data_IF_466572777016
#
_entry.id   IF_466572777016
#
_cell.length_a   1.000
_cell.length_b   1.000
_cell.length_c   1.000
_cell.angle_alpha   90.00
_cell.angle_beta   90.00
_cell.angle_gamma   90.00
#
_symmetry.space_group_name_H-M   'P 1'
#
loop_
_entity.id
_entity.type
_entity.pdbx_description
1 polymer ?
#
# COMPACT_ATOMS: atom_id res chain seq x y z
N UNK A 1 1.71 -17.31 -0.25
CA UNK A 1 1.14 -15.99 -0.13
C UNK A 1 1.75 -15.40 -1.84
N UNK A 2 0.79 -15.04 -2.66
CA UNK A 2 1.04 -14.37 -3.86
C UNK A 2 0.56 -12.49 -3.78
N UNK A 3 1.34 -12.04 -3.45
CA UNK A 3 1.36 -10.24 -3.62
C UNK A 3 0.30 -9.75 -4.84
N UNK A 4 -0.98 -9.78 -4.53
CA UNK A 4 -1.15 -9.16 -5.42
C UNK A 4 -2.40 -7.78 -5.34
N UNK A 5 -2.36 -6.89 -6.01
CA UNK A 5 -3.22 -5.90 -5.94
C UNK A 5 -4.53 -6.20 -5.23
N UNK A 6 -5.60 -7.09 -5.55
CA UNK A 6 -6.37 -6.94 -4.73
C UNK A 6 -6.31 -6.82 -3.38
N UNK A 7 -5.47 -7.70 -2.66
CA UNK A 7 -4.89 -7.77 -1.30
C UNK A 7 -4.30 -6.25 -0.54
N UNK A 8 -3.62 -5.96 -1.67
CA UNK A 8 -3.34 -3.85 -1.06
C UNK A 8 -4.54 -3.19 -1.01
N UNK A 9 -5.54 -3.53 -1.96
CA UNK A 9 -6.57 -2.59 -2.15
C UNK A 9 -7.62 -3.18 -1.24
N UNK A 10 -8.02 -4.00 -0.44
CA UNK A 10 -9.27 -4.66 0.59
C UNK A 10 -8.45 -3.54 1.62
N UNK A 11 -7.34 -3.27 1.93
CA UNK A 11 -6.24 -2.90 3.33
C UNK A 11 -6.40 -0.98 2.91
N UNK A 12 -6.27 -0.63 1.82
CA UNK A 12 -6.42 0.74 1.70
C UNK A 12 -7.89 1.48 1.84
N UNK A 13 -9.04 0.14 1.91
CA UNK A 13 -10.25 0.30 1.82
C UNK A 13 -10.53 0.93 3.25
N UNK A 14 -9.91 -0.44 4.27
CA UNK A 14 -9.99 -0.21 5.82
C UNK A 14 -9.23 0.98 6.53
N UNK A 15 -8.42 1.59 5.72
CA UNK A 15 -8.25 2.95 5.74
C UNK A 15 -8.55 4.37 5.55
N UNK A 16 -10.10 3.87 5.01
CA UNK A 16 -10.87 4.80 4.73
C UNK A 16 -10.14 5.52 3.24
N UNK A 17 -9.56 5.14 2.47
CA UNK A 17 -8.98 5.74 1.67
C UNK A 17 -10.06 5.73 0.17
N UNK A 18 -10.52 6.61 -0.10
CA UNK A 18 -11.41 6.47 -1.23
C UNK A 18 -10.90 6.26 -2.38
N UNK A 19 -10.48 5.04 -2.38
CA UNK A 19 -9.59 4.46 -3.89
C UNK A 19 -10.81 3.86 -4.96
N UNK A 20 -11.49 4.80 -5.45
CA UNK A 20 -12.41 4.59 -6.55
C UNK A 20 -12.23 3.53 -7.18
N UNK A 21 -12.96 1.71 -7.16
CA UNK A 21 -12.62 0.80 -7.86
C UNK A 21 -12.82 0.17 -9.05
N UNK A 22 -13.62 1.77 -9.24
CA UNK A 22 -14.38 1.76 -10.76
C UNK A 22 -13.10 2.24 -12.07
N UNK A 23 -12.30 0.84 -11.96
CA UNK A 23 -11.78 1.31 -13.64
C UNK A 23 -11.13 1.96 -14.38
N UNK A 24 -11.53 3.48 -13.60
CA UNK A 24 -10.08 4.28 -14.44
C UNK A 24 -8.89 4.86 -13.43
N UNK A 25 -8.99 4.44 -12.03
CA UNK A 25 -7.51 4.53 -11.05
C UNK A 25 -6.83 3.49 -11.70
N UNK A 26 -5.47 3.83 -12.23
CA UNK A 26 -4.74 2.90 -12.77
C UNK A 26 -3.77 2.62 -11.49
N UNK A 27 -2.78 1.54 -11.62
CA UNK A 27 -2.19 1.08 -10.19
C UNK A 27 -1.05 2.41 -10.05
N UNK A 28 -0.52 3.02 -11.33
CA UNK A 28 0.30 4.13 -10.90
C UNK A 28 -0.05 5.81 -10.56
N UNK A 29 -1.79 5.54 -10.09
CA UNK A 29 -2.20 6.24 -9.63
C UNK A 29 -1.86 6.86 -7.98
N UNK A 30 -1.75 7.99 -7.77
CA UNK A 30 -1.51 8.55 -6.13
C UNK A 30 -2.35 8.58 -5.86
N UNK A 31 -2.26 7.78 -4.70
CA UNK A 31 -3.12 7.76 -3.49
C UNK A 31 -3.08 8.93 -2.38
N UNK A 32 -2.37 9.69 -2.64
CA UNK A 32 -2.36 10.82 -1.65
C UNK A 32 -3.35 11.86 -1.76
N UNK A 33 -3.85 11.95 -3.16
CA UNK A 33 -5.09 12.53 -3.00
C UNK A 33 -6.20 11.85 -2.77
N UNK A 34 -6.17 11.11 -2.85
CA UNK A 34 -7.28 9.98 -2.09
C UNK A 34 -7.59 9.43 -0.36
N UNK A 35 -6.75 10.20 0.21
CA UNK A 35 -6.54 10.20 1.61
C UNK A 35 -5.25 9.79 2.25
N UNK A 36 -4.71 9.22 1.43
CA UNK A 36 -3.28 9.24 1.89
C UNK A 36 -1.99 10.05 2.32
N UNK A 37 -1.52 9.97 3.67
CA UNK A 37 -0.99 11.17 4.42
C UNK A 37 0.27 10.07 5.30
N UNK A 38 1.31 10.58 5.62
CA UNK A 38 2.45 10.15 6.72
C UNK A 38 1.34 9.58 7.50
N UNK A 39 0.33 9.73 8.32
CA UNK A 39 -0.09 8.53 9.09
C UNK A 39 -0.74 7.13 9.03
N UNK A 40 -1.90 7.72 7.84
CA UNK A 40 -2.41 6.54 7.35
C UNK A 40 -1.20 5.89 6.51
N UNK A 41 -0.37 5.84 6.04
CA UNK A 41 1.14 5.31 4.60
C UNK A 41 1.73 4.43 5.90
N UNK A 42 2.39 4.95 7.28
CA UNK A 42 2.33 4.08 8.68
C UNK A 42 1.51 3.19 8.66
N UNK A 43 0.17 3.06 9.01
CA UNK A 43 -0.86 2.31 9.48
C UNK A 43 -1.09 1.63 7.91
N UNK A 44 -0.70 1.76 7.21
CA UNK A 44 -1.04 0.90 5.90
C UNK A 44 0.58 -0.22 5.87
N UNK A 45 1.39 0.42 6.19
CA UNK A 45 3.04 -0.55 6.13
C UNK A 45 2.59 -1.63 7.48
N UNK A 46 2.38 -1.14 8.55
CA UNK A 46 2.56 -1.75 9.68
C UNK A 46 1.14 -3.13 9.52
N UNK A 47 0.24 -2.71 8.85
CA UNK A 47 -0.81 -3.69 8.43
C UNK A 47 -0.53 -4.87 7.64
N UNK A 48 0.62 -4.18 6.15
CA UNK A 48 0.94 -4.94 5.42
C UNK A 48 2.18 -5.82 5.92
N UNK A 49 3.31 -5.36 7.23
CA UNK A 49 3.54 -6.40 7.55
C UNK A 49 3.34 -7.32 8.42
N UNK A 50 2.08 -7.22 9.20
CA UNK A 50 1.49 -8.21 9.51
C UNK A 50 0.88 -9.08 8.58
N UNK A 51 0.31 -8.54 8.20
CA UNK A 51 -0.57 -9.59 6.89
C UNK A 51 0.04 -10.51 6.04
N UNK A 52 1.42 -10.02 5.71
CA UNK A 52 2.47 -10.60 5.20
C UNK A 52 3.62 -11.29 5.68
N UNK A 53 3.59 -11.41 6.94
CA UNK A 53 4.65 -11.33 8.15
C UNK A 53 5.72 -11.14 7.76
N UNK A 54 5.68 -10.08 6.90
CA UNK A 54 7.18 -9.35 6.52
C UNK A 54 7.79 -7.81 7.47
N UNK A 55 8.89 -7.78 7.59
CA UNK A 55 9.57 -6.53 8.26
C UNK A 55 9.99 -5.63 6.76
N UNK A 56 9.36 -4.90 7.27
CA UNK A 56 10.56 -3.02 6.47
C UNK A 56 10.85 -2.27 7.22
N UNK A 57 11.85 -1.89 6.40
CA UNK A 57 12.81 -1.27 7.44
C UNK A 57 12.09 -0.13 7.28
N UNK A 58 12.84 0.65 8.55
CA UNK A 58 12.33 2.20 8.83
C UNK A 58 13.18 3.12 7.53
N UNK A 59 13.67 2.87 7.05
CA UNK A 59 14.33 3.54 5.62
C UNK A 59 13.62 3.84 4.46
N UNK A 60 12.73 2.72 4.17
CA UNK A 60 11.74 1.94 3.31
C UNK A 60 10.38 2.70 3.93
N UNK A 61 10.27 3.14 4.94
CA UNK A 61 8.74 3.62 5.64
C UNK A 61 8.44 5.28 5.08
N UNK A 62 8.49 5.38 3.82
CA UNK A 62 8.24 6.49 3.43
C UNK A 62 6.96 6.79 2.96
N UNK A 63 6.68 7.48 2.78
CA UNK A 63 4.70 7.93 1.66
C UNK A 63 5.12 7.28 0.81
N UNK A 64 6.24 7.93 -0.28
CA UNK A 64 6.75 7.60 -1.51
C UNK A 64 6.97 6.38 -1.96
N UNK A 65 7.05 5.49 -1.27
CA UNK A 65 7.18 3.90 -1.59
C UNK A 65 5.70 3.64 -1.25
N UNK A 66 4.79 3.88 -0.60
CA UNK A 66 3.46 3.43 -1.01
C UNK A 66 2.34 4.71 -1.59
N UNK A 67 2.82 5.53 -1.92
CA UNK A 67 2.03 6.53 -2.77
C UNK A 67 1.34 6.24 -4.06
N UNK A 68 1.34 4.44 -4.32
CA UNK A 68 0.93 4.27 -5.51
C UNK A 68 0.41 2.96 -5.39
N UNK A 69 -0.59 1.84 -5.97
CA UNK A 69 -0.24 0.73 -5.84
C UNK A 69 0.66 0.04 -6.07
N UNK A 70 1.38 -0.03 -7.26
CA UNK A 70 2.04 -0.33 -7.99
C UNK A 70 3.40 -0.46 -7.00
N UNK A 71 3.44 0.57 -6.16
CA UNK A 71 4.79 0.43 -5.81
C UNK A 71 4.58 -0.29 -4.17
N UNK A 72 3.52 -0.13 -3.86
CA UNK A 72 3.46 -0.90 -2.27
C UNK A 72 3.46 -2.25 -2.86
N UNK A 73 3.25 -3.14 -3.97
CA UNK A 73 3.33 -4.52 -4.66
C UNK A 73 4.82 -4.51 -4.72
N UNK A 74 5.79 -3.90 -5.25
CA UNK A 74 6.83 -3.62 -5.28
C UNK A 74 7.85 -3.80 -4.41
N UNK A 75 6.91 -2.83 -2.89
CA UNK A 75 7.38 -2.79 -1.85
C UNK A 75 7.91 -4.15 -0.94
N UNK A 76 6.74 -4.76 -1.12
CA UNK A 76 6.05 -6.53 -1.01
C UNK A 76 6.81 -7.13 -1.20
N UNK A 77 6.41 -7.04 -2.63
CA UNK A 77 7.65 -7.94 -3.27
C UNK A 77 9.44 -8.17 -2.98
N UNK A 78 9.69 -6.73 -3.03
CA UNK A 78 11.27 -6.91 -2.20
C UNK A 78 11.29 -7.69 -0.90
N UNK A 79 10.22 -7.79 0.17
CA UNK A 79 10.56 -8.02 1.24
C UNK A 79 9.97 -9.77 1.27
N UNK A 80 8.89 -9.67 0.80
CA UNK A 80 8.15 -11.27 0.70
C UNK A 80 8.99 -12.40 -0.63
N UNK A 81 9.79 -11.82 -0.76
CA UNK A 81 10.95 -12.62 -2.11
C UNK A 81 12.18 -13.13 -0.98
#
# INVERSE_FOLDING_TARGET
MSIDQVSVKELLSDLSIDWDSSSEIDNDTDLRNFGLNSITSIELIVKLEDEYEIAISDDDLIIDNVCTVNRIVQLLSKYAG
#
